data_IF_468145622353
#
_entry.id   IF_468145622353
#
_cell.length_a   1.000
_cell.length_b   1.000
_cell.length_c   1.000
_cell.angle_alpha   90.00
_cell.angle_beta   90.00
_cell.angle_gamma   90.00
#
_symmetry.space_group_name_H-M   'P 1'
#
loop_
_entity.id
_entity.type
_entity.pdbx_description
1 polymer ?
#
# COMPACT_ATOMS: atom_id res chain seq x y z
N UNK A 1 -42.05 -67.90 1.03
CA UNK A 1 -41.84 -69.11 0.12
C UNK A 1 -40.80 -68.43 -0.64
N UNK A 2 -39.70 -69.47 -0.52
CA UNK A 2 -38.59 -69.09 -1.59
C UNK A 2 -37.79 -67.43 -1.48
N UNK A 3 -36.80 -67.70 -1.05
CA UNK A 3 -35.20 -68.29 -1.09
C UNK A 3 -34.08 -67.80 -2.04
N UNK A 4 -33.45 -66.79 -2.13
CA UNK A 4 -32.32 -67.15 -2.81
C UNK A 4 -31.30 -66.04 -2.52
N UNK A 5 -30.43 -67.28 -2.04
CA UNK A 5 -29.24 -66.62 -1.59
C UNK A 5 -28.01 -66.65 -2.75
N UNK A 6 -27.17 -65.48 -3.28
CA UNK A 6 -26.44 -64.93 -3.87
C UNK A 6 -25.11 -65.00 -3.19
N UNK A 7 -24.44 -66.26 -3.19
CA UNK A 7 -23.26 -66.26 -2.44
C UNK A 7 -21.78 -65.58 -2.99
N UNK A 8 -21.31 -64.38 -2.13
CA UNK A 8 -20.06 -63.95 -2.12
C UNK A 8 -18.85 -64.82 -2.29
N UNK A 9 -18.28 -64.59 -3.26
CA UNK A 9 -16.91 -65.84 -3.54
C UNK A 9 -15.69 -64.89 -3.43
N UNK A 10 -14.97 -64.34 -2.24
CA UNK A 10 -13.96 -63.28 -1.85
C UNK A 10 -12.75 -63.71 -2.06
N UNK A 11 -12.28 -64.94 -3.43
CA UNK A 11 -10.75 -65.73 -3.22
C UNK A 11 -9.61 -64.73 -3.06
N UNK A 12 -8.60 -64.81 -2.53
CA UNK A 12 -7.88 -64.18 -2.27
C UNK A 12 -6.42 -63.81 -3.75
N UNK A 13 -7.02 -64.31 -4.40
CA UNK A 13 -6.23 -64.30 -6.02
C UNK A 13 -6.24 -63.17 -7.00
N UNK A 14 -7.51 -62.42 -6.59
CA UNK A 14 -7.68 -61.27 -7.27
C UNK A 14 -7.35 -60.03 -6.70
N UNK A 15 -7.03 -59.76 -5.48
CA UNK A 15 -6.00 -58.67 -4.88
C UNK A 15 -4.81 -58.77 -5.52
N UNK A 16 -4.15 -60.00 -5.78
CA UNK A 16 -2.36 -60.38 -5.40
C UNK A 16 -2.10 -59.73 -6.92
N UNK A 17 -3.23 -60.25 -8.43
CA UNK A 17 -3.10 -60.12 -9.38
C UNK A 17 -3.29 -58.29 -10.02
N UNK A 18 -3.85 -57.41 -9.29
CA UNK A 18 -3.79 -56.15 -9.17
C UNK A 18 -2.92 -55.40 -8.40
N UNK A 19 -2.69 -55.95 -7.49
CA UNK A 19 -0.94 -55.10 -6.34
C UNK A 19 0.11 -55.56 -7.65
N UNK A 20 0.22 -56.62 -8.51
CA UNK A 20 1.31 -56.57 -8.92
C UNK A 20 1.40 -55.85 -10.47
N UNK A 21 0.41 -55.14 -11.07
CA UNK A 21 -0.01 -54.91 -12.07
C UNK A 21 0.34 -53.13 -11.74
N UNK A 22 0.01 -52.60 -10.61
CA UNK A 22 0.14 -51.34 -10.11
C UNK A 22 2.06 -51.06 -9.86
N UNK A 23 2.84 -52.16 -9.65
CA UNK A 23 3.93 -52.26 -9.38
C UNK A 23 4.85 -52.20 -9.96
N UNK A 24 4.35 -52.96 -11.41
CA UNK A 24 4.87 -52.73 -13.17
C UNK A 24 4.78 -51.43 -13.80
N UNK A 25 3.69 -50.71 -13.59
CA UNK A 25 3.58 -49.38 -14.11
C UNK A 25 4.62 -48.24 -13.12
N UNK A 26 5.07 -48.40 -12.19
CA UNK A 26 5.68 -47.10 -11.61
C UNK A 26 7.60 -47.42 -11.58
N UNK A 27 7.70 -48.18 -12.21
CA UNK A 27 9.16 -48.56 -12.69
C UNK A 27 9.40 -48.20 -13.97
N UNK A 28 8.87 -47.70 -15.12
CA UNK A 28 8.80 -47.57 -16.24
C UNK A 28 8.60 -45.44 -16.13
N UNK A 29 8.83 -45.00 -15.62
CA UNK A 29 8.81 -43.99 -15.18
C UNK A 29 10.25 -42.89 -14.66
N UNK A 30 10.93 -43.67 -14.41
CA UNK A 30 12.21 -43.54 -13.82
C UNK A 30 13.59 -43.29 -14.85
N UNK A 31 13.15 -43.19 -16.07
CA UNK A 31 14.22 -42.82 -17.16
C UNK A 31 13.97 -42.43 -18.08
N UNK A 32 14.00 -41.02 -17.62
CA UNK A 32 14.63 -39.13 -18.17
C UNK A 32 14.10 -38.48 -17.80
N UNK A 33 14.42 -37.66 -16.60
CA UNK A 33 14.54 -36.85 -15.59
C UNK A 33 15.43 -36.31 -16.65
N UNK A 34 15.79 -35.50 -18.00
CA UNK A 34 16.87 -34.57 -18.39
C UNK A 34 16.48 -33.41 -17.45
N UNK A 35 17.67 -33.28 -16.76
CA UNK A 35 18.08 -31.83 -15.81
C UNK A 35 17.84 -31.08 -16.88
N UNK A 36 16.72 -30.18 -17.30
CA UNK A 36 16.96 -28.90 -17.94
C UNK A 36 17.34 -28.00 -16.17
N UNK A 37 18.62 -27.75 -16.72
CA UNK A 37 19.32 -26.83 -16.00
C UNK A 37 18.74 -25.48 -16.34
N UNK A 38 17.70 -24.94 -15.28
CA UNK A 38 17.08 -24.08 -16.15
C UNK A 38 18.05 -22.84 -15.55
N UNK A 39 18.80 -22.43 -16.47
CA UNK A 39 20.02 -21.76 -16.61
C UNK A 39 19.02 -20.02 -16.10
N UNK A 40 19.32 -19.84 -14.84
CA UNK A 40 18.81 -18.77 -14.77
C UNK A 40 19.85 -17.42 -15.40
N UNK A 41 19.82 -17.25 -16.30
CA UNK A 41 20.57 -16.21 -17.24
C UNK A 41 20.75 -15.08 -16.29
N UNK A 42 21.44 -14.67 -16.34
CA UNK A 42 22.61 -13.37 -15.57
C UNK A 42 21.30 -12.62 -15.81
N UNK A 43 20.30 -11.94 -14.38
CA UNK A 43 19.64 -10.96 -15.10
C UNK A 43 19.90 -9.28 -15.29
N UNK A 44 20.85 -9.45 -15.65
CA UNK A 44 21.37 -7.89 -16.28
C UNK A 44 20.20 -7.26 -16.54
N UNK A 45 19.74 -6.64 -15.51
CA UNK A 45 19.05 -5.60 -15.30
C UNK A 45 19.50 -4.43 -16.73
N UNK A 46 18.16 -4.20 -17.39
CA UNK A 46 18.53 -3.11 -18.53
C UNK A 46 19.10 -1.59 -17.56
N UNK A 47 19.91 -1.24 -18.67
CA UNK A 47 21.00 0.39 -17.90
C UNK A 47 20.35 1.37 -17.44
N UNK A 48 18.98 1.36 -17.89
CA UNK A 48 18.03 2.62 -17.51
C UNK A 48 17.46 1.89 -16.14
N UNK A 49 17.17 0.85 -15.77
CA UNK A 49 16.91 -0.18 -14.50
C UNK A 49 17.68 0.37 -13.33
N UNK A 50 19.20 0.03 -13.80
CA UNK A 50 20.06 0.17 -12.94
C UNK A 50 20.51 1.65 -12.89
N UNK A 51 20.28 2.58 -13.53
CA UNK A 51 20.02 4.32 -13.01
C UNK A 51 19.07 4.85 -12.45
N UNK A 52 17.62 3.93 -12.79
CA UNK A 52 16.81 4.40 -11.82
C UNK A 52 17.35 4.16 -10.21
N UNK A 53 17.56 3.19 -10.15
CA UNK A 53 17.90 2.27 -8.83
C UNK A 53 19.13 3.29 -8.24
N UNK A 54 19.69 3.66 -9.15
CA UNK A 54 21.12 4.72 -8.25
C UNK A 54 20.39 5.76 -8.09
N UNK A 55 19.60 6.48 -8.99
CA UNK A 55 18.60 7.78 -8.93
C UNK A 55 17.71 7.93 -7.28
N UNK A 56 17.04 6.49 -7.22
CA UNK A 56 16.46 5.62 -5.85
C UNK A 56 17.47 6.11 -4.94
N UNK A 57 18.35 5.44 -4.92
CA UNK A 57 19.06 5.43 -3.53
C UNK A 57 19.55 7.18 -3.42
N UNK A 58 19.81 8.13 -4.39
CA UNK A 58 19.69 9.46 -4.10
C UNK A 58 18.72 9.73 -3.33
N UNK A 59 17.88 9.95 -3.43
CA UNK A 59 16.41 10.00 -3.09
C UNK A 59 16.31 9.74 -1.72
N UNK A 60 16.11 8.19 -1.30
CA UNK A 60 16.54 7.71 0.01
C UNK A 60 17.28 8.41 0.64
N UNK A 61 18.60 8.77 0.39
CA UNK A 61 19.79 9.21 1.34
C UNK A 61 19.60 11.03 1.11
N UNK A 62 18.42 11.38 0.88
CA UNK A 62 18.04 12.95 0.76
C UNK A 62 19.27 14.01 0.19
N UNK A 63 19.84 13.47 -0.75
CA UNK A 63 20.29 13.96 -1.86
C UNK A 63 20.21 15.37 -2.46
N UNK A 64 18.39 14.44 -2.69
CA UNK A 64 17.30 15.60 -3.19
C UNK A 64 16.30 15.75 -2.48
N UNK A 65 15.99 16.84 -1.95
CA UNK A 65 14.57 16.36 -1.10
C UNK A 65 13.42 16.86 -1.59
N UNK A 66 12.09 16.63 -0.88
CA UNK A 66 10.90 16.62 -1.87
C UNK A 66 11.19 18.15 -2.16
N UNK A 67 10.15 18.25 -3.40
CA UNK A 67 10.33 19.89 -4.32
C UNK A 67 11.82 20.59 -4.61
N UNK A 68 12.59 19.87 -4.42
CA UNK A 68 13.70 19.78 -4.90
C UNK A 68 13.80 19.58 -6.51
N UNK A 69 14.83 20.45 -6.93
CA UNK A 69 15.02 19.96 -8.26
C UNK A 69 16.49 19.23 -8.39
N UNK A 70 16.24 17.66 -8.98
CA UNK A 70 16.93 17.18 -9.48
C UNK A 70 18.49 17.73 -10.37
N UNK A 71 19.69 17.34 -10.88
CA UNK A 71 20.11 17.48 -11.91
C UNK A 71 19.20 17.38 -13.09
N UNK A 72 19.80 18.36 -14.20
CA UNK A 72 19.55 18.00 -15.83
C UNK A 72 19.74 16.31 -16.33
N UNK A 73 18.55 15.73 -17.35
CA UNK A 73 19.46 14.61 -18.17
C UNK A 73 20.33 14.63 -18.44
N UNK A 74 21.53 15.45 -19.10
CA UNK A 74 22.66 15.73 -19.37
C UNK A 74 23.79 15.30 -18.20
N UNK A 75 23.28 16.44 -17.36
CA UNK A 75 24.35 16.32 -15.90
C UNK A 75 24.51 14.65 -15.29
N UNK A 76 23.07 14.48 -15.35
CA UNK A 76 22.82 12.73 -14.76
C UNK A 76 23.80 11.66 -15.81
N UNK A 77 23.71 12.17 -17.21
CA UNK A 77 24.34 11.07 -17.84
C UNK A 77 25.97 11.15 -18.27
N UNK A 78 26.33 12.15 -17.74
CA UNK A 78 27.51 12.95 -17.37
C UNK A 78 28.06 11.63 -16.03
N UNK A 79 27.20 11.98 -15.29
CA UNK A 79 27.84 11.72 -13.86
C UNK A 79 27.60 10.23 -13.64
N UNK A 80 26.74 9.60 -14.44
CA UNK A 80 26.35 8.00 -14.50
C UNK A 80 27.55 7.05 -16.04
N UNK A 81 27.63 8.15 -16.55
CA UNK A 81 28.66 7.67 -17.92
C UNK A 81 27.92 6.91 -18.44
N UNK A 82 26.23 7.55 -18.85
CA UNK A 82 25.38 6.82 -19.90
C UNK A 82 24.84 7.68 -20.82
N UNK A 83 24.48 7.15 -21.95
CA UNK A 83 23.28 8.37 -22.63
C UNK A 83 22.67 8.54 -21.94
N UNK A 84 21.93 10.33 -22.23
CA UNK A 84 20.81 10.78 -22.23
C UNK A 84 19.63 9.79 -22.11
N UNK A 85 19.28 9.11 -23.19
CA UNK A 85 18.08 8.73 -23.43
C UNK A 85 17.80 7.36 -22.36
N UNK A 86 19.67 7.03 -21.92
CA UNK A 86 19.21 5.91 -21.07
C UNK A 86 18.62 6.84 -19.36
N UNK A 87 19.28 7.96 -19.12
CA UNK A 87 18.66 8.62 -17.89
C UNK A 87 17.06 9.66 -18.24
N UNK A 88 16.86 9.41 -19.40
CA UNK A 88 15.34 10.20 -19.71
C UNK A 88 14.28 8.71 -19.32
N UNK A 89 14.83 7.68 -19.78
CA UNK A 89 13.70 6.33 -19.46
C UNK A 89 13.90 5.88 -18.05
N UNK A 90 14.72 6.17 -17.47
CA UNK A 90 15.21 5.94 -15.74
C UNK A 90 14.22 7.20 -15.30
N UNK A 91 14.54 8.61 -15.33
CA UNK A 91 13.42 9.28 -14.97
C UNK A 91 11.74 9.10 -15.19
N UNK A 92 11.65 8.92 -16.61
CA UNK A 92 10.47 8.72 -17.09
C UNK A 92 9.19 7.77 -16.30
N UNK A 93 9.98 6.57 -15.85
CA UNK A 93 9.61 5.26 -14.72
C UNK A 93 9.53 5.73 -13.59
N UNK A 94 10.63 6.86 -12.95
CA UNK A 94 10.58 7.56 -11.69
C UNK A 94 9.38 8.73 -11.65
N UNK A 95 8.85 9.43 -12.89
CA UNK A 95 7.81 10.14 -12.99
C UNK A 95 6.06 8.69 -12.40
N UNK A 96 6.04 8.08 -13.78
CA UNK A 96 5.19 7.06 -13.55
C UNK A 96 4.82 6.59 -12.18
N UNK A 97 6.24 6.29 -11.54
CA UNK A 97 6.08 5.68 -10.48
C UNK A 97 5.67 6.91 -8.94
N UNK A 98 5.22 8.19 -9.34
CA UNK A 98 5.23 9.63 -9.13
C UNK A 98 6.37 9.63 -7.63
N UNK A 99 7.94 9.77 -8.09
CA UNK A 99 8.95 9.84 -7.39
C UNK A 99 9.13 11.29 -7.86
N UNK A 100 9.45 11.46 -9.28
CA UNK A 100 9.04 12.74 -9.82
C UNK A 100 8.38 13.56 -10.81
N UNK A 101 8.62 14.43 -10.78
CA UNK A 101 7.58 15.42 -11.45
C UNK A 101 8.53 16.61 -12.47
N UNK A 102 7.81 16.49 -13.93
CA UNK A 102 8.60 17.08 -14.77
C UNK A 102 7.71 18.35 -14.72
N UNK A 103 8.21 19.35 -14.60
CA UNK A 103 7.65 20.84 -14.72
C UNK A 103 8.15 21.32 -16.36
N UNK A 104 7.48 21.93 -17.13
CA UNK A 104 7.99 22.07 -18.07
C UNK A 104 8.83 23.59 -18.46
N UNK A 105 10.06 23.79 -19.01
CA UNK A 105 10.69 24.56 -18.98
C UNK A 105 11.63 25.18 -17.30
N UNK A 106 11.29 24.02 -16.45
CA UNK A 106 11.76 24.23 -15.08
C UNK A 106 12.85 23.29 -14.76
N UNK A 107 12.73 21.83 -15.53
CA UNK A 107 13.39 21.13 -15.41
C UNK A 107 12.41 19.55 -14.17
N UNK A 108 12.66 18.22 -13.56
CA UNK A 108 12.79 17.46 -13.30
C UNK A 108 12.56 17.78 -11.74
N UNK A 109 11.93 17.50 -10.55
CA UNK A 109 12.00 18.18 -9.07
C UNK A 109 11.56 16.71 -8.49
N UNK A 110 11.89 16.43 -7.31
CA UNK A 110 11.39 15.35 -6.01
C UNK A 110 9.76 15.95 -6.08
N UNK A 111 8.76 15.02 -6.31
CA UNK A 111 7.65 15.12 -5.85
C UNK A 111 7.11 15.21 -4.56
N UNK A 112 5.88 16.03 -4.14
CA UNK A 112 6.16 16.12 -2.90
C UNK A 112 4.20 16.41 -2.40
N UNK A 113 4.40 15.77 -1.00
CA UNK A 113 2.90 16.08 -0.40
C UNK A 113 2.63 17.64 -0.18
N UNK A 114 3.65 18.26 0.08
CA UNK A 114 3.37 20.04 0.55
C UNK A 114 3.11 20.98 -0.47
N UNK A 115 2.37 20.35 -1.78
CA UNK A 115 1.93 20.71 -2.53
C UNK A 115 0.21 20.43 -2.58
N UNK A 116 -0.59 22.02 -2.78
CA UNK A 116 -1.95 21.89 -2.63
C UNK A 116 -2.36 20.66 -3.47
N UNK A 117 -2.19 20.60 -4.60
CA UNK A 117 -2.54 19.22 -5.71
C UNK A 117 -2.01 17.82 -4.96
N UNK A 118 -1.77 17.88 -3.59
CA UNK A 118 -1.24 16.53 -3.16
C UNK A 118 -2.05 16.13 -2.08
N UNK A 119 -2.99 17.09 -2.02
CA UNK A 119 -3.86 17.20 -0.65
C UNK A 119 -5.28 15.84 -1.29
N UNK A 120 -5.27 15.63 -2.39
CA UNK A 120 -6.29 14.77 -2.24
C UNK A 120 -5.73 13.44 -3.18
N UNK A 121 -4.55 13.23 -3.07
CA UNK A 121 -3.78 11.91 -4.18
C UNK A 121 -4.35 10.41 -3.54
N UNK A 122 -4.29 10.85 -2.09
CA UNK A 122 -5.01 9.72 -1.06
C UNK A 122 -6.38 9.54 -0.25
N UNK A 123 -6.80 10.91 -0.57
CA UNK A 123 -8.35 11.18 0.23
C UNK A 123 -9.08 11.17 -1.27
N UNK A 124 -9.98 10.12 -1.52
CA UNK A 124 -10.73 9.72 -2.87
C UNK A 124 -12.01 9.64 -2.69
N UNK A 125 -12.53 10.70 -1.15
CA UNK A 125 -13.75 10.69 -1.32
C UNK A 125 -14.17 12.18 -1.44
N UNK A 126 -15.16 12.39 -2.42
CA UNK A 126 -15.29 13.44 -3.79
C UNK A 126 -17.20 13.58 -3.18
N UNK A 127 -17.53 14.56 -3.19
CA UNK A 127 -18.72 15.10 -2.97
C UNK A 127 -19.56 14.61 -4.58
N UNK A 128 -20.72 14.19 -4.07
CA UNK A 128 -21.91 14.25 -5.55
C UNK A 128 -21.92 15.32 -6.40
N UNK A 129 -22.06 16.31 -5.26
CA UNK A 129 -22.89 17.82 -5.68
C UNK A 129 -21.39 18.65 -5.88
N UNK A 130 -21.28 18.99 -7.09
CA UNK A 130 -20.03 20.50 -7.01
C UNK A 130 -18.74 19.70 -6.87
N UNK A 131 -17.64 20.36 -6.79
CA UNK A 131 -16.30 20.39 -6.93
C UNK A 131 -15.70 20.15 -6.17
N UNK A 132 -14.78 19.37 -5.28
CA UNK A 132 -13.76 18.98 -4.13
C UNK A 132 -13.31 20.36 -3.68
N UNK A 133 -13.27 20.81 -4.02
CA UNK A 133 -12.84 22.80 -4.30
C UNK A 133 -13.79 23.57 -3.46
N UNK A 134 -15.13 23.04 -3.40
CA UNK A 134 -16.39 24.20 -3.27
C UNK A 134 -16.52 23.47 -1.54
N UNK A 135 -16.05 22.41 -1.40
CA UNK A 135 -16.42 21.85 0.02
C UNK A 135 -14.82 22.85 1.25
N UNK A 136 -14.37 23.12 0.72
CA UNK A 136 -12.82 23.83 1.68
C UNK A 136 -12.31 22.51 1.89
N UNK A 137 -11.27 22.93 3.17
CA UNK A 137 -10.59 21.87 3.81
C UNK A 137 -11.50 21.01 4.79
N UNK A 138 -11.50 20.11 5.21
CA UNK A 138 -11.93 19.41 6.28
C UNK A 138 -11.61 19.64 7.71
N UNK A 139 -12.24 19.90 8.40
CA UNK A 139 -11.79 20.26 10.03
C UNK A 139 -12.20 18.65 10.51
N UNK A 140 -10.37 18.47 11.32
CA UNK A 140 -9.82 17.93 11.85
C UNK A 140 -10.18 17.63 13.10
N UNK A 141 -10.66 16.97 13.95
CA UNK A 141 -10.49 16.29 15.26
C UNK A 141 -9.82 14.97 15.61
N UNK A 142 -8.46 15.11 16.25
CA UNK A 142 -8.07 14.12 16.72
C UNK A 142 -8.20 13.74 17.93
N UNK A 143 -9.10 12.60 17.88
CA UNK A 143 -9.91 12.13 19.35
C UNK A 143 -8.56 11.04 19.93
N UNK A 144 -7.87 10.58 19.71
CA UNK A 144 -7.13 9.85 20.54
C UNK A 144 -5.14 9.67 19.37
N UNK A 145 -4.32 9.78 20.58
CA UNK A 145 -2.89 9.79 20.06
C UNK A 145 -1.81 9.40 21.30
N UNK A 146 -1.99 8.12 20.72
CA UNK A 146 -1.21 7.30 21.97
C UNK A 146 0.07 6.37 21.18
N UNK A 147 1.20 5.90 22.30
CA UNK A 147 2.35 5.11 21.93
C UNK A 147 1.81 3.51 22.17
N UNK A 148 1.60 2.94 21.76
CA UNK A 148 0.78 0.83 21.74
C UNK A 148 2.11 0.30 21.28
N UNK A 149 1.75 -0.79 21.84
CA UNK A 149 2.16 -2.20 21.12
C UNK A 149 2.02 -3.07 20.19
N UNK A 150 2.30 -2.79 18.82
CA UNK A 150 1.15 -3.85 17.82
C UNK A 150 1.26 -5.10 17.99
N UNK A 151 -0.55 -5.02 17.84
CA UNK A 151 -1.25 -6.75 17.39
C UNK A 151 -0.40 -7.55 16.84
N UNK A 152 -0.52 -8.55 17.11
CA UNK A 152 0.14 -9.72 15.28
C UNK A 152 -0.40 -9.33 14.08
N UNK A 153 -1.89 -8.94 13.92
CA UNK A 153 -2.15 -8.22 12.62
C UNK A 153 -2.07 -7.11 12.31
N UNK A 154 -1.42 -5.75 13.35
CA UNK A 154 -0.86 -5.06 13.18
C UNK A 154 0.71 -5.01 12.49
N UNK A 155 0.95 -5.86 13.19
CA UNK A 155 2.79 -6.21 13.28
C UNK A 155 2.87 -7.05 11.74
N UNK A 156 2.24 -7.37 11.34
CA UNK A 156 1.71 -8.84 10.08
C UNK A 156 2.06 -7.33 9.21
N UNK A 157 1.32 -6.18 8.83
CA UNK A 157 0.64 -5.59 8.29
C UNK A 157 1.70 -4.85 8.01
N UNK A 158 2.58 -3.59 8.88
CA UNK A 158 3.39 -2.71 9.23
C UNK A 158 4.64 -3.64 9.10
N UNK A 159 5.04 -5.00 8.55
CA UNK A 159 6.46 -5.75 8.59
C UNK A 159 7.00 -5.59 10.11
N UNK A 160 6.29 -5.78 10.94
CA UNK A 160 7.29 -5.49 12.20
C UNK A 160 7.13 -6.58 12.90
N UNK A 161 7.79 -6.71 14.23
CA UNK A 161 7.24 -7.95 15.15
C UNK A 161 5.88 -7.59 16.07
N UNK A 162 5.29 -8.62 16.45
CA UNK A 162 4.42 -8.23 17.23
C UNK A 162 4.84 -8.05 18.73
N UNK A 163 4.28 -6.99 19.62
CA UNK A 163 5.16 -5.91 20.54
C UNK A 163 5.70 -5.06 19.90
N UNK A 164 6.34 -4.62 19.05
CA UNK A 164 6.51 -3.33 18.66
C UNK A 164 5.86 -2.25 18.94
N UNK A 165 6.51 -1.41 19.10
CA UNK A 165 6.08 0.11 19.52
C UNK A 165 5.39 0.68 18.33
N UNK A 166 4.04 0.75 18.43
CA UNK A 166 3.41 1.90 17.25
C UNK A 166 3.05 3.03 17.96
N UNK A 167 2.89 4.49 17.10
CA UNK A 167 1.83 5.11 17.35
C UNK A 167 0.83 4.71 17.05
N UNK A 168 -0.40 4.73 18.02
CA UNK A 168 -1.98 4.24 17.34
C UNK A 168 -3.06 6.02 17.66
N UNK A 169 -3.15 6.60 16.33
CA UNK A 169 -3.92 8.02 16.32
C UNK A 169 -5.65 7.61 15.71
N UNK A 170 -6.64 8.48 16.17
CA UNK A 170 -7.81 8.64 15.84
C UNK A 170 -8.37 9.21 15.55
N UNK A 171 -9.03 9.96 14.36
CA UNK A 171 -9.22 11.20 13.89
C UNK A 171 -10.80 10.71 13.34
N UNK A 172 -11.75 12.22 13.34
CA UNK A 172 -12.93 12.12 12.66
C UNK A 172 -12.50 13.87 11.37
N UNK A 173 -12.84 13.39 10.35
CA UNK A 173 -12.68 14.36 9.21
C UNK A 173 -14.21 15.31 8.74
N UNK A 174 -14.51 16.10 8.92
CA UNK A 174 -15.82 16.99 9.49
C UNK A 174 -15.89 17.75 7.92
N UNK A 175 -17.00 17.55 7.09
CA UNK A 175 -16.80 18.19 6.41
C UNK A 175 -18.40 19.29 6.00
N UNK A 176 -18.24 20.45 6.17
CA UNK A 176 -19.15 21.21 6.24
C UNK A 176 -19.92 21.27 7.92
N UNK A 177 -19.05 20.84 8.84
CA UNK A 177 -19.16 20.89 9.91
C UNK A 177 -20.17 19.46 10.59
N UNK A 178 -20.10 18.46 9.73
CA UNK A 178 -21.08 17.12 9.25
C UNK A 178 -19.78 15.78 9.27
N UNK A 179 -19.46 15.41 10.45
CA UNK A 179 -18.68 14.21 10.96
C UNK A 179 -18.52 12.87 9.83
N UNK A 180 -17.92 13.21 8.49
CA UNK A 180 -18.16 12.07 7.32
C UNK A 180 -17.00 10.85 7.31
N UNK A 181 -15.92 11.38 7.94
CA UNK A 181 -14.74 10.26 7.72
C UNK A 181 -13.99 9.76 9.06
N UNK A 182 -14.18 8.89 9.70
CA UNK A 182 -13.56 8.08 10.75
C UNK A 182 -12.46 7.49 10.47
N UNK A 183 -10.98 7.90 10.95
CA UNK A 183 -10.24 7.00 10.76
C UNK A 183 -9.01 6.18 11.86
N UNK A 184 -8.91 5.02 11.81
CA UNK A 184 -7.56 4.41 12.72
C UNK A 184 -6.47 4.55 11.96
N UNK A 185 -5.22 4.74 12.81
CA UNK A 185 -4.19 4.82 11.89
C UNK A 185 -2.86 4.70 13.34
N UNK A 186 -2.00 3.73 12.29
CA UNK A 186 -1.09 2.68 12.61
C UNK A 186 0.21 3.29 12.55
N UNK A 187 1.01 3.64 13.14
CA UNK A 187 2.53 4.12 12.57
C UNK A 187 3.44 3.35 13.03
N UNK A 188 4.66 2.42 12.30
CA UNK A 188 6.09 2.22 13.43
C UNK A 188 6.51 3.55 14.46
N UNK A 189 6.91 3.49 15.57
CA UNK A 189 7.11 4.34 16.31
C UNK A 189 8.51 4.86 16.48
N UNK A 190 9.52 4.14 15.37
CA UNK A 190 10.65 4.51 14.95
C UNK A 190 11.05 5.65 14.43
N UNK A 191 10.13 6.10 13.11
CA UNK A 191 10.45 7.16 12.45
C UNK A 191 9.60 8.07 12.93
N UNK A 192 8.92 8.10 13.67
CA UNK A 192 7.78 9.14 14.44
C UNK A 192 8.13 9.40 15.01
N UNK A 193 9.16 9.71 15.67
CA UNK A 193 10.03 10.02 17.40
C UNK A 193 9.45 11.52 17.35
N UNK A 194 8.83 11.36 18.75
CA UNK A 194 7.82 12.57 18.96
C UNK A 194 6.55 12.69 18.14
N UNK A 195 5.81 12.18 17.79
CA UNK A 195 4.37 12.24 17.74
C UNK A 195 3.21 12.99 18.52
N UNK A 196 2.88 13.66 18.57
CA UNK A 196 1.77 13.89 19.02
C UNK A 196 0.95 14.43 19.01
N UNK A 197 -0.67 14.03 19.52
CA UNK A 197 -1.68 14.54 19.51
C UNK A 197 -1.90 15.96 18.73
N UNK A 198 -1.21 16.78 19.72
CA UNK A 198 -0.89 18.51 19.38
C UNK A 198 -0.32 18.77 18.00
N UNK A 199 0.65 17.87 17.51
CA UNK A 199 1.39 17.90 16.31
C UNK A 199 0.73 17.54 15.15
N UNK A 200 -0.28 16.89 15.28
CA UNK A 200 -1.49 15.91 14.74
C UNK A 200 -2.21 17.32 14.28
N UNK A 201 -2.90 17.89 15.12
CA UNK A 201 -3.85 19.20 15.17
C UNK A 201 -3.86 20.43 14.55
N UNK A 202 -2.52 20.77 15.32
CA UNK A 202 -1.87 21.95 14.75
C UNK A 202 -1.26 22.31 13.34
N UNK A 203 -1.16 21.12 12.75
CA UNK A 203 -0.21 20.64 11.34
C UNK A 203 -1.48 21.04 10.26
N UNK A 204 -1.35 22.74 9.75
CA UNK A 204 -2.26 22.76 8.63
C UNK A 204 -2.13 22.18 7.04
N UNK A 205 -1.47 21.29 7.27
CA UNK A 205 -1.49 20.67 5.83
C UNK A 205 -1.79 19.32 5.42
N UNK A 206 -2.14 18.60 4.47
CA UNK A 206 -1.99 16.94 4.55
C UNK A 206 -1.14 16.09 5.82
N UNK A 207 -1.33 15.25 6.23
CA UNK A 207 -0.84 14.41 7.28
C UNK A 207 0.29 13.99 6.59
N UNK A 208 0.47 13.41 5.09
CA UNK A 208 1.44 13.28 4.74
C UNK A 208 2.38 14.18 4.75
N UNK A 209 2.12 15.32 4.27
CA UNK A 209 2.61 16.63 4.00
C UNK A 209 3.73 16.76 5.73
N UNK A 210 2.86 16.57 6.77
CA UNK A 210 3.35 16.39 7.59
C UNK A 210 4.86 15.82 8.05
N UNK A 211 4.05 14.01 7.84
CA UNK A 211 5.18 12.96 7.48
C UNK A 211 6.55 13.06 6.80
N UNK A 212 6.21 13.76 5.52
CA UNK A 212 7.46 14.39 4.71
C UNK A 212 8.35 15.78 5.31
N UNK A 213 7.53 16.43 5.92
CA UNK A 213 8.52 17.75 6.65
C UNK A 213 9.12 17.43 7.84
N UNK A 214 8.59 17.11 8.96
CA UNK A 214 8.68 16.86 10.23
C UNK A 214 9.07 15.49 10.56
N UNK A 215 9.67 14.72 9.89
CA UNK A 215 9.77 12.73 9.91
C UNK A 215 10.61 12.72 9.14
N UNK A 216 10.65 13.11 7.89
CA UNK A 216 11.31 12.83 6.55
C UNK A 216 11.08 11.42 6.09
N UNK A 217 9.73 11.18 6.19
CA UNK A 217 9.06 9.69 6.33
C UNK A 217 8.03 10.43 4.65
N UNK A 218 8.40 10.09 3.60
CA UNK A 218 7.34 9.99 2.19
C UNK A 218 7.00 9.06 2.08
N UNK A 219 5.81 9.20 2.11
CA UNK A 219 5.06 8.15 0.85
C UNK A 219 4.59 8.15 -0.25
N UNK A 220 4.96 6.93 -0.73
CA UNK A 220 5.05 6.87 -2.33
C UNK A 220 3.85 6.05 -2.78
N UNK A 221 3.39 4.83 -2.20
CA UNK A 221 3.04 4.27 -2.63
C UNK A 221 1.48 3.73 -1.38
N UNK A 222 -0.02 3.64 -1.87
CA UNK A 222 -0.22 2.98 -1.13
C UNK A 222 -1.22 1.41 -1.84
N UNK A 223 -1.71 0.51 -0.90
CA UNK A 223 -2.29 -0.22 -1.43
C UNK A 223 -3.73 -0.51 -0.41
N UNK A 224 -5.09 -0.49 -1.76
CA UNK A 224 -6.33 -0.56 -0.35
C UNK A 224 -7.26 -1.89 -0.60
N UNK A 225 -7.94 -1.72 0.37
CA UNK A 225 -8.61 -3.17 0.29
C UNK A 225 -10.17 -2.38 0.70
N UNK A 226 -11.42 -2.31 -0.18
CA UNK A 226 -12.77 -1.89 0.04
C UNK A 226 -13.51 -2.69 0.68
N UNK A 227 -14.44 -2.16 1.38
CA UNK A 227 -15.20 -2.98 2.10
C UNK A 227 -16.74 -2.29 2.42
N UNK A 228 -17.76 -2.80 2.81
CA UNK A 228 -18.90 -2.79 2.96
C UNK A 228 -19.01 -2.79 4.23
N UNK A 229 -19.53 -1.99 5.23
CA UNK A 229 -19.87 -2.56 6.71
C UNK A 229 -20.58 -1.89 7.68
N UNK A 230 -21.64 -1.95 8.13
CA UNK A 230 -22.44 -1.44 9.25
C UNK A 230 -21.98 -0.98 10.06
N UNK A 231 -22.20 0.42 10.44
CA UNK A 231 -21.95 1.15 11.77
C UNK A 231 -22.24 0.33 13.09
N UNK A 232 -21.36 0.24 13.62
CA UNK A 232 -21.34 0.02 15.37
C UNK A 232 -21.56 1.07 16.12
N UNK A 233 -21.66 0.50 17.48
CA UNK A 233 -21.57 1.94 18.11
C UNK A 233 -20.54 2.86 18.48
N UNK A 234 -19.28 2.77 18.13
CA UNK A 234 -17.94 3.41 18.19
C UNK A 234 -18.28 4.03 17.25
N UNK A 235 -18.82 3.60 15.69
CA UNK A 235 -18.78 4.66 14.43
C UNK A 235 -19.77 5.55 15.24
N UNK A 236 -21.21 4.86 15.11
CA UNK A 236 -22.36 5.60 15.40
C UNK A 236 -22.12 7.39 16.11
N UNK A 237 -21.23 7.00 17.64
CA UNK A 237 -21.08 7.67 18.48
C UNK A 237 -20.27 8.67 17.92
N UNK A 238 -19.11 8.59 17.12
CA UNK A 238 -18.21 9.40 16.82
C UNK A 238 -18.62 10.10 15.07
N UNK A 239 -19.46 9.48 14.38
CA UNK A 239 -19.73 10.21 13.07
C UNK A 239 -21.36 10.64 13.47
N UNK A 240 -21.96 10.55 14.27
CA UNK A 240 -23.07 11.30 14.40
C UNK A 240 -24.57 10.61 13.88
N UNK A 241 -24.61 9.30 13.65
CA UNK A 241 -25.63 8.13 12.79
C UNK A 241 -26.02 7.41 13.87
N UNK A 242 -27.03 6.62 12.76
CA UNK A 242 -27.54 5.74 13.69
C UNK A 242 -26.75 4.23 13.28
N UNK A 243 -26.69 3.76 14.38
CA UNK A 243 -26.28 2.26 14.11
C UNK A 243 -26.56 1.13 12.85
N UNK A 244 -26.00 0.71 12.42
CA UNK A 244 -25.87 -0.54 10.93
C UNK A 244 -26.41 1.08 10.08
N UNK A 245 -26.11 2.19 9.63
CA UNK A 245 -25.92 2.61 9.04
C UNK A 245 -25.01 2.09 7.89
N UNK A 246 -24.89 2.02 6.66
CA UNK A 246 -24.12 1.18 5.63
C UNK A 246 -22.62 2.50 5.73
N UNK A 247 -21.36 1.73 5.83
CA UNK A 247 -20.36 2.61 5.91
C UNK A 247 -19.62 2.11 5.21
N UNK A 248 -18.53 2.52 3.78
CA UNK A 248 -17.51 2.39 3.57
C UNK A 248 -16.09 1.99 4.20
N UNK A 249 -15.74 0.98 4.29
CA UNK A 249 -14.30 0.94 5.23
C UNK A 249 -13.44 1.01 3.84
N UNK A 250 -12.56 1.34 4.44
CA UNK A 250 -10.86 1.62 3.32
C UNK A 250 -9.76 1.08 4.48
N UNK A 251 -9.20 -0.17 4.18
CA UNK A 251 -8.22 -0.59 4.96
C UNK A 251 -6.79 -0.14 3.97
N UNK A 252 -6.08 0.64 4.14
CA UNK A 252 -4.69 1.63 3.53
C UNK A 252 -3.30 0.72 4.29
N UNK A 253 -2.43 0.44 3.78
CA UNK A 253 -1.25 0.07 3.52
C UNK A 253 -0.45 1.33 3.15
N UNK A 254 0.28 2.27 3.79
CA UNK A 254 1.19 2.80 2.62
C UNK A 254 2.65 3.02 2.95
N UNK A 255 2.93 2.98 1.41
CA UNK A 255 4.97 2.28 2.06
C UNK A 255 5.28 3.73 1.55
N UNK A 256 6.62 4.15 2.40
CA UNK A 256 7.85 4.27 1.76
C UNK A 256 8.71 3.95 0.91
N UNK A 257 9.96 4.29 0.49
CA UNK A 257 10.67 3.71 -0.04
C UNK A 257 10.76 2.15 0.42
N UNK A 258 11.74 1.47 -1.06
CA UNK A 258 12.10 0.18 -0.77
C UNK A 258 10.20 -0.77 -0.29
N UNK A 259 9.27 -0.38 -0.56
CA UNK A 259 8.32 -1.20 0.17
C UNK A 259 8.43 -1.23 1.24
N UNK A 260 9.09 -0.55 2.12
CA UNK A 260 8.30 -0.36 3.81
C UNK A 260 7.28 0.28 4.00
N UNK A 261 6.39 -0.50 4.32
CA UNK A 261 4.69 0.35 5.20
C UNK A 261 5.50 1.01 6.39
N UNK A 262 5.03 2.30 6.44
CA UNK A 262 5.01 2.98 7.05
C UNK A 262 3.55 3.33 8.26
N UNK A 263 2.33 3.45 7.16
CA UNK A 263 1.15 3.28 7.69
C UNK A 263 -0.11 2.00 7.99
N UNK A 264 -0.61 1.73 8.69
CA UNK A 264 -2.01 1.18 8.72
C UNK A 264 -3.01 2.28 8.54
N UNK A 265 -3.58 2.47 7.75
CA UNK A 265 -4.63 3.29 7.89
C UNK A 265 -6.17 2.55 7.37
N UNK A 266 -7.18 2.25 9.14
CA UNK A 266 -8.67 1.91 8.65
C UNK A 266 -9.39 3.18 8.65
N UNK A 267 -9.94 3.31 7.36
CA UNK A 267 -11.03 4.32 7.44
C UNK A 267 -12.55 3.79 7.22
N UNK A 268 -13.09 5.28 8.00
CA UNK A 268 -15.02 4.71 7.30
C UNK A 268 -15.68 5.67 7.08
N UNK A 269 -15.82 5.56 6.38
CA UNK A 269 -16.31 7.08 5.16
C UNK A 269 -18.03 6.36 5.05
N UNK A 270 -18.67 7.89 5.33
CA UNK A 270 -20.33 8.08 5.23
C UNK A 270 -20.15 8.16 3.37
N UNK A 271 -20.96 7.43 2.68
CA UNK A 271 -21.32 7.71 1.29
C UNK A 271 -22.80 8.19 1.04
N UNK A 272 -23.59 8.69 2.01
CA UNK A 272 -25.11 9.39 1.47
C UNK A 272 -25.22 10.52 0.50
N UNK A 273 -24.05 11.87 0.71
CA UNK A 273 -23.67 12.73 -0.04
C UNK A 273 -22.27 12.81 -0.81
N UNK A 274 -21.63 11.73 -0.63
CA UNK A 274 -20.18 11.51 -1.32
C UNK A 274 -19.84 10.02 -1.66
N UNK A 275 -19.15 10.18 -2.60
CA UNK A 275 -18.50 8.90 -3.57
C UNK A 275 -17.29 8.70 -3.30
N UNK A 276 -16.67 7.29 -3.71
CA UNK A 276 -15.26 7.00 -3.35
C UNK A 276 -14.62 7.18 -5.00
N UNK A 277 -14.04 7.98 -5.23
CA UNK A 277 -13.83 8.39 -6.88
C UNK A 277 -12.11 7.45 -6.84
N UNK A 278 -12.07 6.54 -8.18
CA UNK A 278 -10.79 5.91 -8.34
C UNK A 278 -10.38 5.89 -9.57
N UNK A 279 -9.61 6.34 -10.09
CA UNK A 279 -9.09 6.97 -11.55
C UNK A 279 -8.48 5.53 -11.83
N UNK A 280 -8.80 4.88 -13.52
CA UNK A 280 -7.53 3.91 -13.49
C UNK A 280 -7.61 4.54 -15.13
N UNK A 281 -6.07 4.77 -14.51
CA UNK A 281 -5.09 4.89 -16.13
C UNK A 281 -4.67 3.90 -16.54
#
# INVERSE_FOLDING_TARGET
MIDGMAQNDNSPQSAQATQLALQASVSDLQGTTTLAATYAAPAFSPLYQQIKGLILKSLQGGEWKPGEAIPSEMDLAVRYRVSQGTVRKAIDELAADNLLVRRQGKGTFVDTHAEKHAHYRFLKLVPDTGDQSSEGPADRQITECKRIRASAEIAKLLNLRTGDPVWQAQRVLAFSGVPTILEDIWLPAAPFKGLTAERLADYHGSMYALFETEFDVRMVRAVEKIRALPANLLHSSLLKIEQNTPLLSVERVAYTYNDMPMELRRGYYLTDTHHYRNELN
#
